data_IF_654435167133
#
_entry.id   IF_654435167133
#
_cell.length_a   1.000
_cell.length_b   1.000
_cell.length_c   1.000
_cell.angle_alpha   90.00
_cell.angle_beta   90.00
_cell.angle_gamma   90.00
#
_symmetry.space_group_name_H-M   'P 1'
#
loop_
_entity.id
_entity.type
_entity.pdbx_description
1 polymer ?
#
# COMPACT_ATOMS: atom_id res chain seq x y z
N UNK A 1 -5.65 14.50 -1.33
CA UNK A 1 -6.54 13.28 -1.40
C UNK A 1 -7.47 12.33 -2.22
N UNK A 2 -6.99 11.35 -2.40
CA UNK A 2 -7.43 10.71 -3.83
C UNK A 2 -8.38 10.17 -4.37
N UNK A 3 -9.56 10.95 -4.69
CA UNK A 3 -10.68 10.80 -5.13
C UNK A 3 -11.40 9.72 -5.10
N UNK A 4 -11.01 8.40 -5.65
CA UNK A 4 -11.52 6.95 -5.86
C UNK A 4 -11.01 6.29 -4.70
N UNK A 5 -10.52 6.61 -3.73
CA UNK A 5 -10.58 5.99 -2.32
C UNK A 5 -11.25 6.56 -1.38
N UNK A 6 -12.35 8.11 -2.17
CA UNK A 6 -13.09 8.88 -1.29
C UNK A 6 -14.16 8.21 -1.68
N UNK A 7 -14.62 7.89 -2.91
CA UNK A 7 -15.73 7.24 -3.23
C UNK A 7 -16.08 5.85 -3.08
N UNK A 8 -14.91 4.67 -3.11
CA UNK A 8 -15.21 3.85 -2.15
C UNK A 8 -15.58 3.90 -0.59
N UNK A 9 -14.63 4.48 -0.23
CA UNK A 9 -14.90 4.92 1.25
C UNK A 9 -16.83 5.13 1.57
N UNK A 10 -16.93 6.04 1.09
CA UNK A 10 -18.44 6.99 0.97
C UNK A 10 -19.57 5.55 0.77
N UNK A 11 -19.67 4.43 0.00
CA UNK A 11 -20.24 3.33 -0.04
C UNK A 11 -20.49 2.08 1.36
N UNK A 12 -19.48 2.27 2.48
CA UNK A 12 -19.21 1.80 3.56
C UNK A 12 -19.04 0.27 3.07
N UNK A 13 -18.25 -0.26 2.12
CA UNK A 13 -17.71 -0.90 1.63
C UNK A 13 -16.75 -1.77 2.27
N UNK A 14 -15.93 -1.03 2.69
CA UNK A 14 -14.56 -1.39 3.81
C UNK A 14 -14.99 -0.27 5.32
N UNK A 15 -14.78 -0.97 6.25
CA UNK A 15 -14.40 -0.59 7.69
C UNK A 15 -13.39 0.60 7.76
N UNK A 16 -12.26 0.48 7.33
CA UNK A 16 -11.12 0.94 6.81
C UNK A 16 -10.34 1.20 5.75
N UNK A 17 -10.40 2.31 4.79
CA UNK A 17 -9.77 2.61 4.14
C UNK A 17 -8.20 3.53 4.26
N UNK A 18 -6.93 2.98 3.80
CA UNK A 18 -5.99 3.21 4.04
C UNK A 18 -4.82 3.84 3.27
N UNK A 19 -4.35 4.63 3.18
CA UNK A 19 -3.16 4.91 1.86
C UNK A 19 -2.08 5.53 2.77
N UNK A 20 -0.76 4.21 2.42
CA UNK A 20 0.32 4.58 3.60
C UNK A 20 1.45 4.25 2.37
N UNK A 21 2.41 5.48 2.60
CA UNK A 21 3.85 5.11 1.64
C UNK A 21 5.34 4.68 2.89
N UNK A 22 5.35 3.64 3.05
CA UNK A 22 6.48 2.34 3.85
C UNK A 22 7.56 3.15 3.89
N UNK A 23 8.27 3.33 3.03
CA UNK A 23 9.62 3.80 2.83
C UNK A 23 9.89 4.98 3.49
N UNK A 24 8.88 6.19 3.13
CA UNK A 24 9.22 7.47 3.94
C UNK A 24 9.24 7.30 5.18
N UNK A 25 8.22 6.50 5.90
CA UNK A 25 8.42 6.45 7.22
C UNK A 25 9.66 5.61 7.88
N UNK A 26 10.61 4.34 6.77
CA UNK A 26 11.41 3.54 7.09
C UNK A 26 12.54 4.18 6.62
N UNK A 27 12.68 5.66 6.29
CA UNK A 27 14.06 6.52 6.45
C UNK A 27 13.99 7.42 7.32
N UNK A 28 13.18 7.53 7.84
CA UNK A 28 12.81 8.57 9.63
C UNK A 28 12.94 7.62 11.00
N UNK A 29 12.46 6.04 10.51
CA UNK A 29 12.84 5.15 11.48
C UNK A 29 12.79 3.86 10.97
N UNK A 30 14.30 3.36 10.69
CA UNK A 30 14.88 2.34 9.93
C UNK A 30 15.28 1.21 10.84
N UNK A 31 14.51 1.10 12.14
CA UNK A 31 14.72 -0.04 12.75
C UNK A 31 13.01 -0.64 12.70
N UNK A 32 12.25 -0.38 12.33
CA UNK A 32 10.33 -0.74 12.40
C UNK A 32 10.42 -2.06 11.52
N UNK A 33 9.56 -3.02 11.50
CA UNK A 33 9.47 -3.89 10.33
C UNK A 33 8.20 -2.69 9.39
N UNK A 34 7.87 -3.25 8.59
CA UNK A 34 7.16 -2.88 7.39
C UNK A 34 5.72 -3.14 8.15
N UNK A 35 5.42 -4.21 8.88
CA UNK A 35 3.38 -4.48 9.57
C UNK A 35 4.18 -3.76 10.55
N UNK A 36 4.79 -3.47 11.42
CA UNK A 36 4.62 -2.42 12.76
C UNK A 36 4.56 -0.95 11.81
N UNK A 37 5.41 -0.35 10.86
CA UNK A 37 5.07 1.00 10.37
C UNK A 37 3.64 0.90 9.82
N UNK A 38 2.84 0.02 8.98
CA UNK A 38 1.46 -0.37 8.31
C UNK A 38 0.70 -0.25 9.62
N UNK A 39 0.79 -0.87 10.69
CA UNK A 39 0.14 -1.20 11.76
C UNK A 39 -0.08 0.33 12.55
N UNK A 40 1.15 0.97 12.77
CA UNK A 40 0.61 2.08 13.84
C UNK A 40 0.13 3.45 12.85
N UNK A 41 0.26 3.10 11.81
CA UNK A 41 -0.48 3.87 10.35
C UNK A 41 -1.72 3.58 10.99
N UNK A 42 -2.32 2.70 10.39
CA UNK A 42 -3.86 2.34 11.23
C UNK A 42 -4.28 2.67 12.46
N UNK A 43 -3.49 2.56 13.21
CA UNK A 43 -3.85 3.04 14.66
C UNK A 43 -3.93 4.22 14.42
N UNK A 44 -3.12 5.13 14.05
CA UNK A 44 -3.56 6.77 13.77
C UNK A 44 -4.32 7.61 12.96
N UNK A 45 -4.96 6.29 12.31
CA UNK A 45 -6.27 6.50 11.46
C UNK A 45 -7.11 6.14 12.01
N UNK A 46 -7.43 5.80 13.36
CA UNK A 46 -8.46 5.46 13.96
C UNK A 46 -8.78 4.15 14.13
N UNK A 47 -8.21 2.73 13.56
CA UNK A 47 -8.57 1.89 13.11
C UNK A 47 -8.23 1.23 14.59
N UNK A 48 -9.61 0.14 14.69
CA UNK A 48 -9.05 -0.77 15.78
C UNK A 48 -8.06 -2.05 16.01
N UNK A 49 -7.03 -1.51 16.09
CA UNK A 49 -6.43 -3.02 15.69
C UNK A 49 -5.25 -2.72 17.10
N UNK A 50 -4.55 -3.65 17.86
CA UNK A 50 -3.38 -3.83 18.75
C UNK A 50 -1.99 -3.16 17.57
N UNK A 51 -1.33 -2.69 18.58
CA UNK A 51 -0.13 -2.47 17.83
C UNK A 51 0.87 -3.90 17.88
N UNK A 52 1.44 -3.82 16.59
CA UNK A 52 1.83 -5.25 16.49
C UNK A 52 3.23 -4.79 15.68
N UNK A 53 4.19 -5.81 16.17
CA UNK A 53 5.88 -5.98 15.95
C UNK A 53 6.30 -6.56 14.66
N UNK A 54 5.83 -7.28 14.36
CA UNK A 54 6.25 -8.32 13.10
C UNK A 54 4.91 -8.59 12.29
N UNK A 55 5.02 -9.14 10.97
CA UNK A 55 4.01 -9.87 10.29
C UNK A 55 3.57 -10.68 10.66
N UNK A 56 3.20 -11.75 11.64
CA UNK A 56 2.27 -12.71 12.26
C UNK A 56 1.32 -12.01 13.25
N UNK A 57 2.15 -10.82 14.07
CA UNK A 57 0.75 -10.14 14.62
C UNK A 57 0.07 -9.34 13.58
N UNK A 58 0.58 -8.30 12.95
CA UNK A 58 -0.43 -8.11 11.98
C UNK A 58 -1.33 -8.43 11.60
N UNK A 59 -0.72 -9.62 10.58
CA UNK A 59 -1.88 -10.49 9.92
C UNK A 59 -2.79 -11.48 10.98
N UNK A 60 -2.53 -11.78 12.26
CA UNK A 60 -3.31 -11.75 12.83
C UNK A 60 -4.50 -10.65 13.52
N UNK A 61 -4.44 -9.75 13.57
CA UNK A 61 -4.76 -8.53 13.71
C UNK A 61 -6.18 -8.36 12.39
N UNK A 62 -5.52 -8.44 11.34
CA UNK A 62 -6.10 -8.27 10.23
C UNK A 62 -7.11 -8.94 9.63
N UNK A 63 -7.06 -10.30 10.43
CA UNK A 63 -7.49 -11.44 9.46
C UNK A 63 -9.27 -11.07 9.87
N UNK A 64 -9.82 -10.69 10.45
CA UNK A 64 -11.62 -10.61 10.51
C UNK A 64 -11.70 -9.30 10.11
N UNK A 65 -10.76 -8.11 9.57
CA UNK A 65 -11.10 -7.10 9.51
C UNK A 65 -11.64 -6.84 7.24
N UNK A 66 -12.32 -6.01 7.58
CA UNK A 66 -12.86 -5.45 6.57
C UNK A 66 -12.11 -4.00 6.21
N UNK A 67 -11.16 -4.32 5.44
CA UNK A 67 -10.47 -2.77 5.04
C UNK A 67 -9.53 -3.18 3.50
N UNK A 68 -9.26 -1.83 3.23
CA UNK A 68 -8.83 -1.16 2.39
C UNK A 68 -7.15 -0.79 2.35
N UNK A 69 -6.23 -1.32 1.80
CA UNK A 69 -5.27 -0.73 2.47
C UNK A 69 -3.87 -0.67 1.39
N UNK A 70 -4.06 0.89 1.14
CA UNK A 70 -3.22 1.33 -0.48
C UNK A 70 -1.68 1.52 0.09
N UNK A 71 -0.42 0.55 -0.40
CA UNK A 71 0.55 0.78 0.00
C UNK A 71 1.45 1.51 -1.61
N UNK A 72 1.89 2.63 -1.23
CA UNK A 72 2.74 3.13 -2.37
C UNK A 72 4.05 3.28 -2.55
N UNK A 73 4.44 2.70 -3.96
CA UNK A 73 5.77 2.89 -4.27
C UNK A 73 6.58 1.89 -3.71
N UNK A 74 6.05 0.89 -3.71
CA UNK A 74 6.78 -0.46 -3.22
C UNK A 74 8.18 -0.63 -4.02
N UNK A 75 8.33 0.13 -4.81
CA UNK A 75 10.12 -0.02 -5.53
C UNK A 75 10.77 1.08 -5.16
N UNK A 76 10.34 1.48 -4.37
CA UNK A 76 11.47 3.36 -3.61
C UNK A 76 12.04 2.92 -3.04
N UNK A 77 12.71 1.31 -2.76
CA UNK A 77 13.92 1.01 -2.07
C UNK A 77 14.47 -0.21 -3.09
N UNK A 78 15.65 -0.37 -2.86
CA UNK A 78 16.30 -1.63 -3.62
C UNK A 78 16.63 -2.75 -2.42
N UNK A 79 15.95 -4.05 -2.76
CA UNK A 79 16.25 -5.35 -1.77
C UNK A 79 17.45 -5.30 -1.14
N UNK A 80 18.82 -5.28 -1.91
CA UNK A 80 19.60 -5.40 -1.25
C UNK A 80 20.56 -4.74 0.03
N UNK A 81 19.10 -3.59 -0.12
CA UNK A 81 19.67 -2.68 1.20
C UNK A 81 18.80 -3.01 2.50
N UNK A 82 18.46 -4.30 2.65
CA UNK A 82 16.96 -3.79 3.39
C UNK A 82 16.94 -5.30 4.03
N UNK A 83 17.38 -5.65 5.29
CA UNK A 83 17.10 -6.72 6.61
C UNK A 83 15.66 -7.92 6.34
N UNK A 84 15.77 -8.67 6.51
CA UNK A 84 14.75 -9.54 6.58
C UNK A 84 13.15 -9.11 7.45
N UNK A 85 12.02 -8.71 7.62
CA UNK A 85 11.38 -7.87 8.03
C UNK A 85 11.39 -6.49 7.57
N UNK A 86 11.82 -5.98 7.03
CA UNK A 86 11.68 -4.51 6.04
C UNK A 86 11.10 -4.80 5.11
N UNK A 87 11.13 -5.66 4.11
CA UNK A 87 10.91 -6.36 2.90
C UNK A 87 9.41 -5.86 3.02
N UNK A 88 8.83 -4.41 1.41
CA UNK A 88 7.57 -4.87 1.40
C UNK A 88 6.53 -6.08 0.61
N UNK A 89 7.45 -6.45 -0.38
CA UNK A 89 7.30 -7.80 -1.04
C UNK A 89 6.62 -9.05 0.32
N UNK A 90 7.60 -9.30 1.15
CA UNK A 90 7.48 -10.35 1.91
C UNK A 90 5.80 -9.89 2.53
N UNK A 91 5.82 -9.05 3.18
CA UNK A 91 4.52 -8.46 4.06
C UNK A 91 3.46 -8.57 3.51
N UNK A 92 3.16 -7.90 2.20
CA UNK A 92 1.77 -7.85 1.38
C UNK A 92 1.86 -9.43 0.54
N UNK A 93 2.98 -10.40 0.71
CA UNK A 93 2.14 -11.92 0.24
C UNK A 93 1.43 -12.35 1.44
N UNK A 94 2.33 -12.47 2.59
CA UNK A 94 1.60 -12.44 3.81
C UNK A 94 0.50 -12.10 3.88
N UNK A 95 0.10 -11.30 4.03
CA UNK A 95 -1.29 -10.06 4.05
C UNK A 95 -2.51 -10.95 3.22
N UNK A 96 -2.09 -11.00 1.85
CA UNK A 96 -2.49 -11.55 1.25
C UNK A 96 -3.25 -13.07 0.92
N UNK A 97 -2.27 -13.96 1.54
CA UNK A 97 -1.97 -15.26 1.53
C UNK A 97 -3.44 -15.17 3.36
N UNK A 98 -3.37 -15.20 4.00
CA UNK A 98 -3.70 -15.01 5.86
C UNK A 98 -4.78 -14.37 6.08
N UNK A 99 -5.61 -13.32 5.06
CA UNK A 99 -6.47 -12.41 4.92
C UNK A 99 -7.61 -12.28 4.20
N UNK A 100 -8.63 -11.49 4.75
CA UNK A 100 -9.87 -11.24 3.90
C UNK A 100 -9.35 -9.58 3.30
N UNK A 101 -8.43 -9.15 3.89
CA UNK A 101 -8.41 -7.16 3.49
C UNK A 101 -7.70 -7.42 2.43
N UNK A 102 -8.16 -6.10 1.19
CA UNK A 102 -7.98 -5.43 0.57
C UNK A 102 -7.04 -5.03 0.30
N UNK A 103 -5.97 -5.36 -1.07
CA UNK A 103 -4.59 -4.76 -0.62
C UNK A 103 -4.29 -4.23 -2.34
N UNK A 104 -3.70 -3.00 -2.08
CA UNK A 104 -3.52 -2.38 -3.32
C UNK A 104 -2.15 -1.36 -3.60
N UNK A 105 -1.50 -1.97 -4.17
CA UNK A 105 0.17 -1.55 -4.46
C UNK A 105 0.27 -0.75 -5.49
N UNK A 106 1.22 0.60 -5.36
CA UNK A 106 1.43 0.77 -6.72
C UNK A 106 3.35 0.72 -6.74
N UNK A 107 3.47 1.14 -8.29
CA UNK A 107 5.24 0.78 -8.23
C UNK A 107 5.32 1.08 -9.81
N UNK A 108 7.06 2.10 -9.77
CA UNK A 108 7.10 2.33 -11.09
C UNK A 108 6.75 0.74 -12.61
N UNK A 109 6.91 1.32 -13.59
CA UNK A 109 6.84 0.32 -14.61
C UNK A 109 7.45 -0.47 -15.02
N UNK A 110 8.89 -0.64 -14.47
CA UNK A 110 9.91 -0.72 -14.89
C UNK A 110 10.83 -1.69 -14.20
N UNK A 111 10.09 -2.16 -12.96
CA UNK A 111 10.64 -3.43 -12.29
C UNK A 111 10.83 -4.36 -12.56
N UNK A 112 12.49 -5.04 -12.40
CA UNK A 112 12.62 -6.46 -12.70
C UNK A 112 12.49 -7.21 -11.65
N UNK A 113 11.83 -8.02 -12.11
CA UNK A 113 11.05 -9.23 -11.38
C UNK A 113 11.41 -10.05 -10.13
N UNK A 114 13.18 -9.59 -10.42
CA UNK A 114 14.43 -10.20 -9.25
C UNK A 114 14.49 -9.40 -7.55
N UNK A 115 13.33 -7.72 -8.10
CA UNK A 115 13.51 -7.03 -7.00
C UNK A 115 11.91 -6.97 -6.61
N UNK A 116 11.44 -8.03 -6.61
CA UNK A 116 10.18 -8.62 -5.69
C UNK A 116 9.92 -9.72 -6.17
N UNK A 117 10.33 -10.66 -5.66
CA UNK A 117 10.19 -12.10 -5.47
C UNK A 117 8.86 -12.58 -5.53
N UNK A 118 8.45 -12.40 -4.21
CA UNK A 118 7.28 -12.75 -3.69
C UNK A 118 6.37 -12.00 -3.99
N UNK A 119 6.22 -11.02 -4.55
CA UNK A 119 4.62 -10.76 -5.30
C UNK A 119 4.82 -11.53 -6.84
N UNK A 120 5.42 -12.11 -7.22
CA UNK A 120 5.42 -12.92 -8.06
C UNK A 120 4.40 -14.19 -7.84
N UNK A 121 4.28 -14.77 -6.95
CA UNK A 121 3.23 -15.79 -5.95
C UNK A 121 2.13 -15.33 -6.15
N UNK A 122 1.73 -13.97 -6.20
CA UNK A 122 0.56 -13.41 -5.71
C UNK A 122 -0.69 -13.63 -7.75
N UNK A 123 -1.40 -13.83 -7.70
CA UNK A 123 -2.08 -14.10 -8.90
C UNK A 123 -2.37 -12.61 -9.15
N UNK A 124 -1.75 -12.03 -10.37
CA UNK A 124 -1.85 -10.83 -11.07
C UNK A 124 -3.18 -10.35 -11.58
N UNK A 125 -3.55 -9.37 -10.87
CA UNK A 125 -4.43 -8.34 -11.18
C UNK A 125 -3.86 -6.97 -11.25
N UNK A 126 -2.81 -7.24 -12.25
CA UNK A 126 -1.87 -6.07 -12.20
C UNK A 126 -2.72 -5.17 -13.70
N UNK A 127 -3.00 -3.72 -12.91
CA UNK A 127 -3.75 -2.71 -14.03
C UNK A 127 -2.39 -1.56 -14.37
N UNK A 128 -2.09 -1.59 -15.53
CA UNK A 128 -1.45 -0.52 -15.78
C UNK A 128 -1.74 0.96 -16.22
N UNK A 129 -1.27 1.61 -15.32
CA UNK A 129 -1.63 3.20 -15.95
C UNK A 129 -1.70 3.39 -17.13
N UNK A 130 -2.59 4.19 -17.90
CA UNK A 130 -2.26 4.60 -19.04
C UNK A 130 -1.61 6.05 -18.89
N UNK A 131 -0.56 6.34 -19.51
CA UNK A 131 -0.31 7.73 -19.60
C UNK A 131 -1.53 8.57 -19.70
N UNK A 132 -1.80 9.88 -18.99
CA UNK A 132 -2.66 11.03 -19.71
C UNK A 132 -2.70 11.50 -21.30
N UNK A 133 -3.54 11.74 -21.94
CA UNK A 133 -3.82 12.08 -23.40
C UNK A 133 -3.44 13.30 -23.33
N UNK A 134 -3.09 14.10 -24.12
CA UNK A 134 -2.92 15.53 -24.21
C UNK A 134 -3.90 16.44 -23.81
N UNK A 135 -5.35 15.72 -24.35
CA UNK A 135 -6.77 15.77 -24.16
C UNK A 135 -6.73 16.59 -22.49
N UNK A 136 -6.79 15.43 -22.07
CA UNK A 136 -7.10 15.31 -20.49
C UNK A 136 -6.34 16.32 -20.16
N UNK A 137 -4.91 16.06 -19.86
CA UNK A 137 -4.00 17.29 -19.97
C UNK A 137 -4.52 18.32 -19.77
N UNK A 138 -5.01 18.95 -20.80
CA UNK A 138 -5.82 20.35 -21.09
C UNK A 138 -6.90 20.76 -20.29
N UNK A 139 -7.39 19.69 -20.44
CA UNK A 139 -8.49 19.88 -19.61
C UNK A 139 -8.43 20.19 -18.06
N UNK A 140 -7.69 19.22 -17.43
CA UNK A 140 -6.66 19.72 -15.64
C UNK A 140 -6.22 20.66 -15.80
N UNK A 141 -5.41 21.37 -17.04
CA UNK A 141 -5.34 22.83 -16.82
C UNK A 141 -5.83 24.08 -17.15
N UNK A 142 -6.78 24.05 -17.43
CA UNK A 142 -7.92 24.93 -17.95
C UNK A 142 -8.82 24.63 -16.79
N UNK A 143 -8.86 23.61 -16.13
CA UNK A 143 -10.11 23.55 -15.09
C UNK A 143 -9.14 24.70 -13.27
N UNK A 144 -7.59 24.25 -13.73
CA UNK A 144 -6.91 25.52 -13.37
C UNK A 144 -6.79 26.88 -12.94
N UNK A 145 -6.55 27.21 -14.03
CA UNK A 145 -7.23 28.61 -14.33
C UNK A 145 -8.23 29.48 -14.07
N UNK A 146 -9.31 28.64 -14.07
CA UNK A 146 -10.66 29.16 -13.90
C UNK A 146 -10.91 28.93 -12.60
N UNK A 147 -10.00 28.66 -11.43
CA UNK A 147 -10.32 29.08 -10.07
C UNK A 147 -9.38 29.94 -9.42
#
# INVERSE_FOLDING_TARGET
MNRTFEYLWERHVFEGVFVIDVYKTLREKPMMSVAEIICDHLRGGGANIKGCRNTSDFVYELRNRKYLIGIENIDSFSLNDLPRGQRVDECILQIHQETKVHLVATMGSTIRNEHMPSLQKIPRNTMKLKQMTNTEIMKIFVSHIKN
#
